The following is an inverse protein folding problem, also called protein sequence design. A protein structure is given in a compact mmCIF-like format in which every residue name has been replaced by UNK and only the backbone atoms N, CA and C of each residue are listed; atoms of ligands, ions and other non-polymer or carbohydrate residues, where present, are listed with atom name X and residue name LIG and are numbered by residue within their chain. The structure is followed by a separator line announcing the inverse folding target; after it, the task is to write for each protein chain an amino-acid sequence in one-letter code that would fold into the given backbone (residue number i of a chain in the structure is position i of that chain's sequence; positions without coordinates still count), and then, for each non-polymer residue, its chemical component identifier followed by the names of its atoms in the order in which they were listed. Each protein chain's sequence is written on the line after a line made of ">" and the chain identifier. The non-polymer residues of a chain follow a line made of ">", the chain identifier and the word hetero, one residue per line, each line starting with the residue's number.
data_IF_479201013737
#
_entry.id   IF_479201013737
#
_cell.length_a   1.000
_cell.length_b   1.000
_cell.length_c   1.000
_cell.angle_alpha   90.00
_cell.angle_beta   90.00
_cell.angle_gamma   90.00
#
_symmetry.space_group_name_H-M   'P 1'
#
loop_
_entity.id
_entity.type
_entity.pdbx_description
1 polymer ?
#
# COMPACT_ATOMS: atom_id res chain seq x y z
N UNK A 1 0.49 2.71 -4.47
CA UNK A 1 -0.99 2.87 -3.95
C UNK A 1 -1.81 2.22 -3.78
N UNK A 2 -2.08 1.77 -2.60
CA UNK A 2 -3.32 0.48 -2.07
C UNK A 2 -3.99 1.59 -0.70
N UNK A 3 -5.17 1.28 -0.45
CA UNK A 3 -6.06 1.93 0.09
C UNK A 3 -6.37 1.01 1.44
N UNK A 4 -6.84 1.37 2.40
CA UNK A 4 -6.83 0.18 3.51
C UNK A 4 -8.29 0.07 3.72
N UNK A 5 -9.14 0.52 3.15
CA UNK A 5 -10.50 -0.18 3.28
C UNK A 5 -11.22 -0.96 2.32
N UNK A 6 -9.75 -1.11 1.05
CA UNK A 6 -9.81 -2.32 -0.46
C UNK A 6 -9.27 -2.98 -0.24
N UNK A 7 -9.80 -4.14 -1.05
CA UNK A 7 -8.82 -5.55 -1.09
C UNK A 7 -8.51 -5.17 -3.10
N UNK A 8 -7.22 -5.51 -2.72
CA UNK A 8 -7.02 -5.76 -4.38
C UNK A 8 -5.93 -7.18 -5.21
N UNK A 9 -6.28 -7.42 -5.79
CA UNK A 9 -5.96 -8.50 -7.31
C UNK A 9 -4.63 -7.37 -7.24
N UNK A 10 -3.14 -8.46 -7.62
CA UNK A 10 -2.21 -8.04 -8.18
C UNK A 10 -1.41 -9.51 -9.00
N UNK A 11 -1.12 -9.33 -9.98
CA UNK A 11 -0.39 -9.84 -11.13
C UNK A 11 0.30 -9.84 -11.10
N UNK A 12 1.51 -10.82 -11.13
CA UNK A 12 2.97 -10.67 -11.66
C UNK A 12 2.95 -11.67 -12.64
N UNK A 13 3.69 -11.31 -13.91
CA UNK A 13 4.15 -12.00 -14.96
C UNK A 13 5.48 -12.22 -15.35
N UNK A 14 6.67 -13.02 -15.00
CA UNK A 14 7.63 -13.38 -15.35
C UNK A 14 7.82 -14.25 -16.57
N UNK A 15 9.50 -13.87 -17.24
CA UNK A 15 9.05 -14.70 -18.26
C UNK A 15 10.27 -15.57 -17.77
N UNK A 16 10.02 -17.34 -17.79
CA UNK A 16 11.81 -18.11 -17.91
C UNK A 16 12.61 -18.27 -19.09
N UNK A 17 13.28 -18.81 -18.60
CA UNK A 17 14.76 -19.44 -20.14
C UNK A 17 14.23 -19.99 -20.42
N UNK A 18 13.21 -20.73 -21.04
CA UNK A 18 12.57 -21.55 -21.91
C UNK A 18 11.43 -21.47 -22.24
N UNK A 19 11.00 -20.06 -22.32
CA UNK A 19 9.91 -19.13 -22.72
C UNK A 19 8.49 -19.72 -22.37
N UNK A 20 8.53 -20.30 -21.25
CA UNK A 20 7.28 -20.42 -20.84
C UNK A 20 7.25 -19.23 -19.49
N UNK A 21 6.01 -19.18 -19.10
CA UNK A 21 5.41 -17.66 -18.13
C UNK A 21 5.10 -17.95 -17.02
N UNK A 22 6.26 -17.59 -15.99
CA UNK A 22 5.59 -18.10 -14.33
C UNK A 22 4.15 -16.64 -13.92
N UNK A 23 3.21 -17.24 -12.90
CA UNK A 23 2.22 -16.58 -12.93
C UNK A 23 2.27 -16.17 -11.26
N UNK A 24 2.46 -15.44 -10.89
CA UNK A 24 2.33 -14.97 -9.16
C UNK A 24 1.07 -14.04 -9.05
N UNK A 25 -0.38 -14.56 -8.66
CA UNK A 25 -1.50 -13.76 -8.18
C UNK A 25 -1.47 -13.72 -6.54
N UNK A 26 -1.42 -12.40 -6.41
CA UNK A 26 -1.58 -11.95 -4.97
C UNK A 26 -2.64 -10.86 -4.82
N UNK A 27 -3.69 -11.38 -3.80
CA UNK A 27 -4.65 -11.11 -3.06
C UNK A 27 -4.27 -9.81 -1.71
N UNK A 28 -4.20 -9.04 -1.88
CA UNK A 28 -3.92 -8.29 -0.95
C UNK A 28 -5.08 -7.51 0.00
N UNK A 29 -5.34 -7.22 1.05
CA UNK A 29 -6.38 -7.18 1.93
C UNK A 29 -5.80 -6.04 3.07
N UNK A 30 -6.57 -4.96 2.47
CA UNK A 30 -6.60 -3.90 3.84
C UNK A 30 -7.48 -3.80 4.92
N UNK A 31 -6.65 -3.24 5.80
CA UNK A 31 -7.38 -3.36 7.86
C UNK A 31 -8.04 -3.36 7.90
N UNK A 32 -8.84 -2.17 7.03
CA UNK A 32 -10.13 -1.68 7.48
C UNK A 32 -11.43 -2.09 6.05
N UNK A 33 -10.49 -3.53 5.56
CA UNK A 33 -11.83 -3.87 4.15
C UNK A 33 -12.78 -5.14 4.67
N UNK A 34 -13.69 -4.94 4.12
CA UNK A 34 -14.86 -5.63 4.86
C UNK A 34 -15.06 -7.51 3.88
N UNK A 35 -15.61 -7.94 5.02
CA UNK A 35 -15.54 -9.72 4.88
C UNK A 35 -16.22 -9.94 3.49
N UNK A 36 -17.07 -9.08 2.52
CA UNK A 36 -17.54 -9.28 1.21
C UNK A 36 -16.71 -9.15 0.02
N UNK A 37 -15.91 -7.72 0.70
CA UNK A 37 -14.33 -6.97 -0.36
C UNK A 37 -13.29 -8.28 -0.27
N UNK A 38 -12.94 -8.76 0.33
CA UNK A 38 -11.77 -9.54 0.47
C UNK A 38 -12.28 -10.98 0.12
N UNK A 39 -13.41 -11.58 0.38
CA UNK A 39 -14.01 -12.58 -0.11
C UNK A 39 -14.57 -12.30 -1.69
N UNK A 40 -14.77 -11.39 -2.40
CA UNK A 40 -14.58 -11.33 -3.38
C UNK A 40 -13.25 -10.78 -4.31
N UNK A 41 -12.42 -10.73 -3.61
CA UNK A 41 -11.03 -10.44 -3.66
C UNK A 41 -10.49 -12.49 -4.50
N UNK A 42 -10.73 -12.53 -2.74
CA UNK A 42 -10.38 -13.72 -3.05
C UNK A 42 -11.12 -15.04 -4.35
N UNK A 43 -11.91 -14.68 -4.09
CA UNK A 43 -13.04 -15.75 -5.49
C UNK A 43 -12.82 -14.86 -6.61
N UNK A 44 -12.37 -13.74 -6.89
CA UNK A 44 -11.96 -13.45 -8.54
C UNK A 44 -9.90 -13.73 -8.67
N UNK A 45 -9.58 -14.81 -7.27
CA UNK A 45 -8.09 -14.65 -7.54
C UNK A 45 -8.04 -16.20 -8.14
N UNK A 46 -9.34 -16.72 -7.60
CA UNK A 46 -9.97 -18.22 -8.25
C UNK A 46 -10.03 -18.28 -9.68
N UNK A 47 -10.74 -17.46 -9.97
CA UNK A 47 -11.19 -17.38 -11.33
C UNK A 47 -10.10 -17.12 -12.24
N UNK A 48 -9.34 -16.18 -12.24
CA UNK A 48 -7.85 -15.46 -12.49
C UNK A 48 -7.22 -16.83 -12.53
N UNK A 49 -6.51 -17.70 -11.48
CA UNK A 49 -5.68 -18.93 -11.94
C UNK A 49 -6.49 -19.95 -12.79
N UNK A 50 -7.87 -20.42 -12.99
CA UNK A 50 -8.56 -21.27 -13.83
C UNK A 50 -8.52 -20.74 -15.35
N UNK A 51 -8.39 -19.20 -15.40
CA UNK A 51 -8.27 -18.44 -16.60
C UNK A 51 -6.56 -18.99 -17.24
N UNK A 52 -5.79 -18.71 -16.21
CA UNK A 52 -4.42 -19.40 -16.49
C UNK A 52 -3.95 -20.88 -16.49
N UNK A 53 -5.19 -21.91 -16.36
CA UNK A 53 -4.85 -23.42 -16.85
C UNK A 53 -4.18 -23.41 -15.30
N UNK A 54 -4.89 -23.05 -14.57
CA UNK A 54 -4.28 -23.47 -13.40
C UNK A 54 -2.60 -23.37 -12.83
N UNK A 55 -1.89 -22.63 -13.48
CA UNK A 55 -0.44 -22.50 -12.88
C UNK A 55 -0.14 -21.36 -12.48
N UNK A 56 -1.16 -20.60 -11.92
CA UNK A 56 -0.44 -18.90 -10.65
C UNK A 56 0.02 -19.88 -9.52
N UNK A 57 0.98 -19.31 -9.09
CA UNK A 57 0.84 -19.20 -7.49
C UNK A 57 -0.32 -18.31 -6.64
N UNK A 58 -0.96 -18.82 -5.92
CA UNK A 58 -1.76 -17.67 -4.85
C UNK A 58 -1.27 -17.00 -3.89
N UNK A 59 -1.05 -16.28 -3.68
CA UNK A 59 -0.51 -15.59 -1.99
C UNK A 59 -1.53 -14.35 -1.60
N UNK A 60 -1.41 -14.75 -0.30
CA UNK A 60 -2.65 -13.94 0.16
C UNK A 60 -1.85 -12.97 1.25
N UNK A 61 -1.88 -11.66 0.96
CA UNK A 61 -1.21 -10.40 1.60
C UNK A 61 -2.33 -9.92 2.31
N UNK A 62 -1.40 -9.18 3.66
CA UNK A 62 -2.17 -8.72 4.24
C UNK A 62 -1.78 -7.50 4.96
N UNK A 63 -2.38 -6.57 4.69
CA UNK A 63 -2.11 -4.92 5.25
C UNK A 63 -0.96 -5.10 6.43
N UNK A 64 0.47 -4.62 6.69
CA UNK A 64 1.35 -4.70 7.65
C UNK A 64 2.19 -5.80 7.87
N UNK A 65 1.64 -7.15 6.76
CA UNK A 65 2.18 -8.05 6.77
C UNK A 65 2.24 -9.12 5.46
N UNK A 66 2.94 -7.96 4.19
CA UNK A 66 3.44 -8.14 2.94
C UNK A 66 4.27 -9.13 2.93
N UNK A 67 4.31 -10.55 2.08
CA UNK A 67 5.62 -10.93 1.75
C UNK A 67 6.50 -10.48 1.49
N UNK A 68 7.53 -10.36 1.42
CA UNK A 68 9.14 -9.96 0.95
C UNK A 68 9.16 -10.00 -1.35
N UNK A 69 8.48 -11.23 -0.87
CA UNK A 69 7.99 -11.30 -2.82
C UNK A 69 7.05 -10.33 -3.76
N UNK A 70 5.87 -9.95 -2.96
CA UNK A 70 5.10 -8.78 -3.01
C UNK A 70 6.04 -7.27 -2.54
N UNK A 71 6.62 -7.44 -1.83
CA UNK A 71 7.19 -5.92 -1.40
C UNK A 71 7.69 -6.04 -2.80
N UNK A 72 8.59 -6.93 -2.88
CA UNK A 72 9.76 -6.89 -4.07
C UNK A 72 9.46 -6.43 -5.59
N UNK A 73 8.22 -5.89 -5.71
CA UNK A 73 7.33 -5.39 -6.96
C UNK A 73 7.84 -4.47 -6.90
N UNK A 74 7.36 -3.31 -5.81
CA UNK A 74 7.77 -1.94 -5.71
C UNK A 74 8.75 -1.35 -5.52
N UNK A 75 8.93 -0.13 -5.64
CA UNK A 75 10.00 0.49 -5.59
C UNK A 75 9.87 0.90 -3.87
N UNK A 76 8.39 1.42 -3.85
CA UNK A 76 7.88 1.92 -2.83
C UNK A 76 6.36 1.28 -3.04
N UNK A 77 5.95 1.37 -0.99
CA UNK A 77 4.45 1.02 -0.92
C UNK A 77 3.84 2.36 -0.63
N UNK A 78 2.86 2.54 -0.91
CA UNK A 78 2.04 3.86 -0.41
C UNK A 78 0.64 3.13 0.12
N UNK A 79 0.21 3.71 1.40
CA UNK A 79 -1.21 3.14 2.17
C UNK A 79 -1.58 4.34 2.51
N UNK A 80 -2.87 4.43 1.85
CA UNK A 80 -4.12 5.39 1.97
C UNK A 80 -4.91 5.02 2.92
N UNK A 81 -5.54 6.07 4.19
CA UNK A 81 -6.88 5.53 4.41
C UNK A 81 -8.07 5.83 3.70
N UNK A 82 -9.22 5.09 4.12
CA UNK A 82 -10.41 5.09 3.20
C UNK A 82 -10.25 4.39 1.99
N UNK A 83 -10.92 4.03 1.20
CA UNK A 83 -10.93 3.07 -0.19
C UNK A 83 -12.32 3.96 -0.87
N UNK A 84 -12.49 2.34 -1.68
CA UNK A 84 -13.88 2.81 -2.85
C UNK A 84 -14.71 2.68 -1.63
N UNK A 85 -16.26 4.00 -2.34
CA UNK A 85 -17.02 4.58 -1.67
C UNK A 85 -17.77 2.81 -1.63
N UNK A 86 -17.78 2.20 -0.13
CA UNK A 86 -19.30 1.35 0.00
C UNK A 86 -20.82 2.71 -0.13
N UNK A 87 -21.90 2.48 -0.90
CA UNK A 87 -22.14 3.36 -1.07
C UNK A 87 -23.27 4.20 -0.04
N UNK A 88 -22.62 4.26 0.88
CA UNK A 88 -23.34 5.17 1.96
C UNK A 88 -22.43 5.86 2.82
N UNK A 89 -21.35 6.40 2.11
CA UNK A 89 -20.66 8.08 2.53
C UNK A 89 -20.50 8.52 1.57
N UNK A 90 -21.28 9.89 1.65
CA UNK A 90 -20.96 10.94 0.52
C UNK A 90 -20.10 11.76 1.44
N UNK A 91 -19.28 12.11 0.34
CA UNK A 91 -17.79 12.93 0.56
C UNK A 91 -17.98 14.07 -0.41
N UNK A 92 -18.18 15.45 -0.37
CA UNK A 92 -18.02 16.49 -1.76
C UNK A 92 -16.73 15.89 -2.22
N UNK A 93 -17.30 16.03 -3.55
CA UNK A 93 -16.16 16.03 -4.69
C UNK A 93 -14.70 17.13 -4.97
N UNK A 94 -15.24 18.08 -4.08
CA UNK A 94 -14.20 19.49 -4.52
C UNK A 94 -13.11 19.72 -3.42
N UNK A 95 -13.30 19.37 -2.11
CA UNK A 95 -12.52 20.01 -1.08
C UNK A 95 -11.02 18.90 -1.20
N UNK A 96 -9.67 19.27 -1.11
CA UNK A 96 -8.37 18.22 -0.85
C UNK A 96 -8.58 18.60 0.89
N UNK A 97 -8.49 17.20 1.28
CA UNK A 97 -8.24 16.78 2.81
C UNK A 97 -6.59 16.82 2.81
N UNK A 98 -6.28 17.66 4.18
CA UNK A 98 -5.15 17.07 4.49
C UNK A 98 -4.91 15.95 4.96
N UNK A 99 -3.41 15.69 5.21
CA UNK A 99 -2.95 14.43 5.51
C UNK A 99 -1.84 14.31 6.09
N UNK A 100 -2.04 13.54 7.17
CA UNK A 100 -0.45 13.46 8.25
C UNK A 100 -0.05 11.60 7.44
N UNK A 101 1.56 11.50 6.77
CA UNK A 101 1.77 10.42 6.44
C UNK A 101 2.67 10.31 7.69
N UNK A 102 3.34 8.78 7.54
CA UNK A 102 4.63 8.38 8.06
C UNK A 102 5.11 7.43 7.43
N UNK A 103 6.74 7.82 7.68
CA UNK A 103 7.85 7.44 6.19
C UNK A 103 7.92 6.50 7.12
N UNK A 104 8.16 4.97 6.67
CA UNK A 104 9.01 3.73 7.24
C UNK A 104 9.23 3.08 6.54
N UNK A 105 10.48 2.05 7.16
CA UNK A 105 11.01 1.04 5.82
C UNK A 105 10.67 -0.69 6.23
N UNK A 106 10.15 -1.40 5.93
CA UNK A 106 8.91 -2.49 5.80
C UNK A 106 10.56 -3.61 5.69
N UNK A 107 10.14 -5.17 5.67
CA UNK A 107 10.38 -6.54 5.29
C UNK A 107 12.09 -5.81 5.02
N UNK A 108 12.68 -6.19 3.79
CA UNK A 108 14.06 -6.34 3.54
C UNK A 108 14.63 -4.68 2.86
N UNK A 109 13.90 -3.84 3.61
CA UNK A 109 14.43 -2.26 3.62
C UNK A 109 13.63 -1.33 2.43
N UNK A 110 12.31 -2.53 2.44
CA UNK A 110 11.15 -1.16 1.14
C UNK A 110 10.87 0.12 2.21
N UNK A 111 10.87 1.31 1.04
CA UNK A 111 10.40 2.36 1.34
C UNK A 111 8.71 2.46 1.51
N UNK A 112 8.03 2.79 2.86
CA UNK A 112 6.97 2.25 3.05
C UNK A 112 6.26 4.09 2.92
N UNK A 113 5.02 4.60 2.88
CA UNK A 113 4.43 5.58 2.99
C UNK A 113 2.88 5.31 3.55
N UNK A 114 2.73 5.26 5.00
CA UNK A 114 1.31 4.99 5.52
C UNK A 114 0.69 6.41 6.18
N UNK A 115 -0.82 6.59 5.76
CA UNK A 115 -1.43 7.42 5.99
C UNK A 115 -2.08 7.45 7.64
N UNK A 116 -1.87 8.09 8.58
CA UNK A 116 -1.96 8.20 9.86
C UNK A 116 -3.00 8.99 10.11
N UNK A 117 -3.70 8.69 11.70
CA UNK A 117 -5.04 9.77 12.08
C UNK A 117 -3.98 11.43 12.06
N UNK A 118 -5.06 12.35 11.22
CA UNK A 118 -4.05 13.69 11.48
C UNK A 118 -4.75 14.22 12.57
N UNK A 119 -3.85 13.99 13.30
CA UNK A 119 -3.69 14.81 15.05
C UNK A 119 -1.86 14.43 15.34
N UNK A 120 -1.65 15.76 16.51
CA UNK A 120 -0.72 15.79 17.06
C UNK A 120 -0.21 14.61 17.70
N UNK A 121 -0.97 13.79 18.28
CA UNK A 121 -0.98 12.47 18.67
C UNK A 121 -0.35 11.06 18.12
N UNK A 122 -0.15 11.25 16.90
CA UNK A 122 0.11 10.49 15.99
C UNK A 122 1.58 10.44 15.60
N UNK A 123 2.41 11.77 16.08
CA UNK A 123 3.96 12.38 16.12
C UNK A 123 4.37 11.26 16.63
N UNK A 124 4.78 10.51 16.57
CA UNK A 124 6.72 9.95 17.16
C UNK A 124 7.82 10.65 16.77
N UNK A 125 8.96 10.56 17.63
CA UNK A 125 10.04 11.35 18.03
C UNK A 125 11.10 10.31 17.24
N UNK A 126 10.89 9.41 17.04
CA UNK A 126 11.78 8.26 16.33
C UNK A 126 11.46 8.46 14.87
N UNK A 127 10.42 8.45 13.82
CA UNK A 127 9.98 8.81 12.66
C UNK A 127 9.76 10.08 11.97
N UNK A 128 10.01 9.97 10.97
CA UNK A 128 9.71 10.85 9.57
C UNK A 128 8.43 10.99 9.28
N UNK A 129 7.55 12.32 9.49
CA UNK A 129 5.84 12.58 9.12
C UNK A 129 6.04 13.44 7.59
N UNK A 130 5.06 13.49 7.12
CA UNK A 130 4.82 14.41 6.11
C UNK A 130 3.30 14.79 6.67
N UNK A 131 3.25 16.20 6.33
CA UNK A 131 1.93 17.27 6.71
C UNK A 131 1.93 17.40 5.18
N UNK A 132 0.94 16.65 4.28
CA UNK A 132 0.29 17.45 3.05
C UNK A 132 -0.92 18.17 3.21
N UNK A 133 -0.73 19.16 2.53
CA UNK A 133 -1.89 19.83 2.80
C UNK A 133 -2.48 20.37 1.64
N UNK A 134 -1.94 19.36 0.06
CA UNK A 134 -2.29 19.99 -0.90
C UNK A 134 -1.49 20.91 -1.69
N UNK A 135 -1.28 22.14 -1.60
CA UNK A 135 -0.51 23.36 -2.23
C UNK A 135 0.90 23.78 -1.13
N UNK A 136 0.64 23.00 -0.31
CA UNK A 136 1.94 22.56 0.90
C UNK A 136 2.45 21.25 1.40
N UNK A 137 3.47 21.12 1.34
CA UNK A 137 3.86 20.09 1.92
C UNK A 137 5.00 20.38 2.90
N UNK A 138 4.88 19.91 4.04
CA UNK A 138 5.48 19.90 5.21
C UNK A 138 6.24 18.61 6.07
N UNK A 139 7.36 18.71 5.54
CA UNK A 139 8.18 17.22 6.02
C UNK A 139 9.08 17.83 7.54
N UNK A 140 8.60 16.45 8.84
CA UNK A 140 8.56 16.99 10.04
C UNK A 140 9.63 15.93 10.39
N UNK A 141 10.95 16.11 11.23
CA UNK A 141 11.72 15.14 11.31
C UNK A 141 11.49 14.66 12.76
N UNK A 142 11.54 13.57 13.08
CA UNK A 142 12.16 13.07 14.52
C UNK A 142 13.19 13.51 14.98
N UNK A 143 13.41 13.76 16.21
CA UNK A 143 15.05 13.70 16.96
C UNK A 143 16.03 12.77 16.85
N UNK A 144 14.91 11.55 16.89
CA UNK A 144 15.63 9.77 16.58
C UNK A 144 15.61 9.44 15.68
N UNK A 145 15.06 9.87 14.47
CA UNK A 145 14.72 9.89 12.85
C UNK A 145 16.17 9.03 12.19
N UNK A 146 15.84 7.86 11.61
CA UNK A 146 17.81 7.59 11.08
C UNK A 146 17.49 8.44 9.74
N UNK A 147 19.02 7.90 9.07
CA UNK A 147 19.69 8.74 7.95
C UNK A 147 19.23 8.36 7.07
N UNK A 148 18.40 7.10 6.81
CA UNK A 148 17.95 6.73 5.63
C UNK A 148 16.36 7.27 5.39
N UNK A 149 15.86 7.73 6.17
CA UNK A 149 13.72 7.89 6.19
C UNK A 149 14.69 9.21 5.80
N UNK A 150 15.70 9.82 6.63
CA UNK A 150 15.42 11.54 6.48
C UNK A 150 15.65 11.79 4.53
N UNK A 151 16.57 10.80 4.07
CA UNK A 151 16.98 11.23 2.44
C UNK A 151 15.87 10.78 2.19
N UNK A 152 14.91 9.36 2.27
CA UNK A 152 14.51 9.15 1.16
C UNK A 152 12.69 10.13 1.08
N UNK A 153 12.79 10.63 1.65
CA UNK A 153 11.84 11.84 1.36
C UNK A 153 12.02 12.72 0.23
N UNK A 154 13.13 12.52 0.46
CA UNK A 154 13.57 13.93 -0.52
C UNK A 154 13.27 13.65 -2.56
N UNK A 155 13.82 12.46 -2.44
CA UNK A 155 13.44 12.47 -4.27
C UNK A 155 11.64 12.20 -4.35
N UNK A 156 10.86 12.58 -3.59
CA UNK A 156 9.85 12.52 -3.57
C UNK A 156 9.21 13.68 -4.76
N UNK A 157 9.32 13.96 -5.87
CA UNK A 157 9.02 14.74 -6.82
C UNK A 157 7.58 14.66 -6.83
N UNK A 158 6.62 15.57 -6.06
CA UNK A 158 5.00 16.08 -6.23
C UNK A 158 5.10 16.67 -7.79
#
# INVERSE_FOLDING_TARGET
>A
MFFGGDSYIVLKISKQRDGSLDYHVHFWIGSESTSDEYGTAAYKTVELDTFLDDKAIQHREVQDFESDLFLSYFKQVEILNGGHKSGFKHVEVNAYQPRLLVFSVIGKGMPEVKEVQFSRRSLCSDDVFILDLGVRVIQWNGKGSNGRERIAVCPLRW
#
